data_IF_832893948364
#
_entry.id   IF_832893948364
#
_cell.length_a   1.000
_cell.length_b   1.000
_cell.length_c   1.000
_cell.angle_alpha   90.00
_cell.angle_beta   90.00
_cell.angle_gamma   90.00
#
_symmetry.space_group_name_H-M   'P 1'
#
loop_
_entity.id
_entity.type
_entity.pdbx_description
1 polymer ?
#
# COMPACT_ATOMS: atom_id res chain seq x y z
N UNK A 1 -2.75 -25.15 15.57
CA UNK A 1 -2.04 -24.02 14.80
C UNK A 1 -2.11 -22.62 14.84
N UNK A 2 -1.41 -22.11 15.93
CA UNK A 2 -2.14 -20.91 16.53
C UNK A 2 -2.30 -20.00 15.48
N UNK A 3 -2.87 -19.27 14.98
CA UNK A 3 -3.04 -18.07 14.10
C UNK A 3 -2.54 -17.19 14.81
N UNK A 4 -1.09 -16.61 14.51
CA UNK A 4 -0.47 -15.44 14.81
C UNK A 4 -0.89 -14.41 13.98
N UNK A 5 -1.77 -13.74 14.77
CA UNK A 5 -2.97 -13.02 14.01
C UNK A 5 -2.01 -11.60 14.23
N UNK A 6 -1.72 -11.24 12.93
CA UNK A 6 -0.55 -10.62 12.17
C UNK A 6 -1.41 -9.06 12.71
N UNK A 7 -1.81 -8.49 13.09
CA UNK A 7 -1.93 -7.25 13.63
C UNK A 7 -2.09 -6.29 12.20
N UNK A 8 -0.79 -6.09 11.99
CA UNK A 8 -1.02 -5.10 10.38
C UNK A 8 -1.79 -5.92 9.37
N UNK A 9 -2.07 -6.91 9.20
CA UNK A 9 -3.14 -7.33 8.53
C UNK A 9 -4.90 -6.62 8.28
N UNK A 10 -5.30 -6.60 9.58
CA UNK A 10 -6.46 -5.51 9.78
C UNK A 10 -6.38 -4.11 9.56
N UNK A 11 -5.23 -3.56 10.49
CA UNK A 11 -5.30 -2.20 10.25
C UNK A 11 -4.62 -2.13 9.16
N UNK A 12 -3.86 -2.48 8.29
CA UNK A 12 -3.33 -2.06 6.70
C UNK A 12 -4.79 -2.35 5.74
N UNK A 13 -5.20 -3.18 5.41
CA UNK A 13 -6.57 -3.68 5.19
C UNK A 13 -7.51 -2.34 5.55
N UNK A 14 -7.85 -2.23 6.51
CA UNK A 14 -8.55 -0.85 7.01
C UNK A 14 -8.32 -0.08 6.09
N UNK A 15 -6.86 0.33 6.40
CA UNK A 15 -6.46 1.91 5.95
C UNK A 15 -6.72 1.59 3.93
N UNK A 16 -6.18 0.92 3.45
CA UNK A 16 -6.54 0.43 1.73
C UNK A 16 -7.57 0.46 1.99
N UNK A 17 -9.36 -0.24 2.47
CA UNK A 17 -10.39 0.06 2.25
C UNK A 17 -10.87 1.04 2.17
N UNK A 18 -10.41 2.42 3.36
CA UNK A 18 -10.70 3.80 3.17
C UNK A 18 -10.25 4.29 2.04
N UNK A 19 -9.51 4.22 1.11
CA UNK A 19 -9.34 4.71 -0.14
C UNK A 19 -10.42 4.60 -1.47
N UNK A 20 -11.41 3.79 -1.01
CA UNK A 20 -12.76 4.05 -1.14
C UNK A 20 -13.55 5.27 -1.70
N UNK A 21 -13.03 5.81 -0.14
CA UNK A 21 -13.63 7.35 0.07
C UNK A 21 -13.43 8.34 -1.14
N UNK A 22 -11.82 8.60 -1.39
CA UNK A 22 -11.16 9.61 -1.96
C UNK A 22 -11.82 9.18 -3.64
N UNK A 23 -11.56 7.65 -4.26
CA UNK A 23 -12.44 7.41 -5.28
C UNK A 23 -13.46 7.55 -5.74
N UNK A 24 -14.83 7.35 -4.70
CA UNK A 24 -16.24 7.63 -4.80
C UNK A 24 -16.45 9.05 -4.91
N UNK A 25 -15.29 9.81 -4.08
CA UNK A 25 -15.39 11.28 -4.38
C UNK A 25 -15.10 12.04 -5.76
N UNK A 26 -13.83 11.54 -6.00
CA UNK A 26 -13.40 11.47 -7.47
C UNK A 26 -14.64 11.47 -8.56
N UNK A 27 -15.39 10.31 -8.49
CA UNK A 27 -16.50 9.65 -9.58
C UNK A 27 -17.71 10.66 -9.25
N UNK A 28 -17.77 11.29 -8.00
CA UNK A 28 -18.88 11.93 -7.98
C UNK A 28 -18.53 13.43 -8.62
N UNK A 29 -17.40 13.72 -9.03
CA UNK A 29 -16.54 15.13 -9.53
C UNK A 29 -16.91 14.96 -10.86
N UNK A 30 -17.28 13.82 -12.03
CA UNK A 30 -17.03 13.36 -12.65
C UNK A 30 -15.36 13.16 -13.53
N UNK A 31 -14.33 13.17 -12.85
CA UNK A 31 -13.21 12.98 -13.12
C UNK A 31 -13.15 11.93 -14.50
N UNK A 32 -12.01 11.97 -15.25
CA UNK A 32 -11.73 11.18 -16.90
C UNK A 32 -11.41 9.89 -16.06
N UNK A 33 -11.79 8.90 -16.87
CA UNK A 33 -10.82 7.54 -16.51
C UNK A 33 -9.94 7.57 -16.71
N UNK A 34 -8.93 8.30 -17.22
CA UNK A 34 -7.52 8.58 -16.90
C UNK A 34 -6.81 8.47 -15.79
N UNK A 35 -7.87 9.71 -14.96
CA UNK A 35 -7.18 9.83 -13.66
C UNK A 35 -7.18 8.57 -13.10
N UNK A 36 -8.91 7.44 -12.73
CA UNK A 36 -8.23 6.49 -11.99
C UNK A 36 -7.08 5.17 -12.83
N UNK A 37 -6.82 5.53 -13.61
CA UNK A 37 -6.35 4.63 -14.34
C UNK A 37 -4.52 4.99 -13.90
N UNK A 38 -4.65 6.71 -13.88
CA UNK A 38 -2.69 7.18 -13.62
C UNK A 38 -2.51 6.39 -11.82
N UNK A 39 -4.02 6.36 -10.80
CA UNK A 39 -3.93 6.19 -9.81
C UNK A 39 -3.53 4.57 -9.07
N UNK A 40 -4.50 3.68 -10.41
CA UNK A 40 -4.20 2.42 -10.40
C UNK A 40 -3.16 1.95 -10.81
N UNK A 41 -2.63 2.72 -12.07
CA UNK A 41 -0.79 2.29 -11.99
C UNK A 41 0.13 2.65 -10.79
N UNK A 42 -0.23 4.01 -10.41
CA UNK A 42 0.60 4.13 -9.70
C UNK A 42 1.02 3.19 -8.38
N UNK A 43 -0.18 3.13 -7.94
CA UNK A 43 -0.42 1.91 -6.67
C UNK A 43 0.11 0.55 -6.81
N UNK A 44 -0.60 0.04 -8.50
CA UNK A 44 0.28 -1.18 -8.81
C UNK A 44 1.94 -1.43 -8.51
N UNK A 45 2.31 0.05 -9.47
CA UNK A 45 4.03 -0.14 -9.77
C UNK A 45 4.80 -0.25 -7.77
N UNK A 46 4.14 1.21 -7.11
CA UNK A 46 4.38 1.10 -6.13
C UNK A 46 4.47 -0.48 -5.57
N UNK A 47 2.87 -1.64 -5.31
CA UNK A 47 3.44 -2.69 -4.53
C UNK A 47 4.75 -3.66 -5.20
N UNK A 48 5.39 -3.38 -6.39
CA UNK A 48 6.39 -4.15 -6.67
C UNK A 48 7.62 -3.42 -6.41
N UNK A 49 7.86 -1.53 -6.04
CA UNK A 49 8.94 -0.75 -5.59
C UNK A 49 8.91 -1.34 -4.42
N UNK A 50 8.23 -1.62 -3.28
CA UNK A 50 7.69 -1.33 -1.80
C UNK A 50 8.93 -2.08 -1.28
N UNK A 51 9.56 -3.42 -1.81
CA UNK A 51 10.47 -3.93 -1.21
C UNK A 51 11.64 -3.09 -1.59
N UNK A 52 12.39 -2.52 -2.65
CA UNK A 52 13.72 -2.30 -2.84
C UNK A 52 13.54 -1.11 -2.15
N UNK A 53 12.17 -0.36 -1.79
CA UNK A 53 12.03 1.14 -0.95
C UNK A 53 11.93 1.20 0.33
N UNK A 54 11.84 -0.13 0.80
CA UNK A 54 11.77 -0.90 2.20
C UNK A 54 13.74 -1.15 2.58
N UNK A 55 14.38 -1.97 1.51
CA UNK A 55 15.87 -2.10 1.84
C UNK A 55 16.43 -0.62 1.50
N UNK A 56 16.16 0.06 1.17
CA UNK A 56 16.76 1.54 0.47
C UNK A 56 16.70 2.05 2.05
N UNK A 57 15.39 2.29 2.80
CA UNK A 57 15.22 2.68 4.01
C UNK A 57 15.81 2.44 4.86
N UNK A 58 15.95 1.25 4.85
CA UNK A 58 16.81 0.49 6.34
C UNK A 58 18.31 0.37 5.98
N UNK A 59 18.90 0.60 4.68
CA UNK A 59 20.50 0.78 4.56
C UNK A 59 20.34 2.03 4.80
N UNK A 60 19.67 3.33 4.49
CA UNK A 60 19.69 4.89 5.03
C UNK A 60 19.64 4.99 6.33
N UNK A 61 18.91 3.98 7.38
CA UNK A 61 18.97 4.32 8.76
C UNK A 61 20.33 3.41 9.56
N UNK A 62 20.83 2.22 8.68
CA UNK A 62 22.30 2.09 8.80
C UNK A 62 23.06 3.02 9.15
N UNK A 63 23.43 3.98 7.94
CA UNK A 63 23.90 5.33 7.43
C UNK A 63 24.31 6.12 8.14
N UNK A 64 22.75 6.32 8.82
CA UNK A 64 22.72 7.16 10.33
C UNK A 64 22.77 7.06 11.29
N UNK A 65 23.55 5.95 11.48
CA UNK A 65 24.00 5.29 12.45
C UNK A 65 22.84 4.48 13.82
N UNK A 66 21.74 4.37 13.32
CA UNK A 66 20.34 3.87 13.91
C UNK A 66 20.23 2.65 13.62
N UNK A 67 21.61 1.77 13.93
CA UNK A 67 21.39 -0.02 13.97
C UNK A 67 20.57 -0.58 14.43
N UNK A 68 20.01 -0.14 15.83
CA UNK A 68 18.78 -0.66 16.59
C UNK A 68 17.37 -0.48 15.39
N UNK A 69 17.38 0.60 15.20
CA UNK A 69 16.03 0.77 14.22
C UNK A 69 16.03 -0.24 13.08
N UNK A 70 17.45 0.21 12.32
CA UNK A 70 17.34 -0.50 11.04
C UNK A 70 17.03 -2.01 11.42
N UNK A 71 17.60 -2.39 11.99
CA UNK A 71 17.39 -3.91 12.55
C UNK A 71 16.40 -4.94 12.95
N UNK A 72 15.36 -4.08 14.14
CA UNK A 72 14.28 -3.71 14.16
C UNK A 72 13.10 -3.75 13.18
N UNK A 73 13.89 -2.84 12.16
CA UNK A 73 12.88 -3.11 10.63
C UNK A 73 13.17 -3.93 9.93
N UNK A 74 14.10 -4.83 9.81
CA UNK A 74 14.61 -5.81 9.38
C UNK A 74 13.81 -7.34 9.59
N UNK A 75 13.32 -7.63 10.93
CA UNK A 75 12.32 -7.81 11.58
C UNK A 75 10.93 -8.05 10.96
N UNK A 76 10.78 -6.46 11.55
CA UNK A 76 9.30 -6.11 11.31
C UNK A 76 8.87 -6.52 9.61
N UNK A 77 9.75 -6.12 8.77
CA UNK A 77 9.43 -6.46 6.86
C UNK A 77 9.27 -7.62 7.11
N UNK A 78 9.62 -8.80 7.28
CA UNK A 78 8.48 -10.04 7.08
C UNK A 78 6.91 -9.92 7.50
N UNK A 79 6.63 -9.05 8.27
CA UNK A 79 5.43 -9.46 8.89
C UNK A 79 4.49 -8.40 7.86
N UNK A 80 5.22 -7.03 7.69
CA UNK A 80 4.16 -5.63 7.37
C UNK A 80 4.47 -5.87 5.78
N UNK A 81 5.62 -6.27 5.10
CA UNK A 81 5.64 -5.96 3.71
C UNK A 81 4.70 -7.24 3.17
N UNK A 82 3.75 -8.45 2.98
CA UNK A 82 2.80 -8.88 2.89
C UNK A 82 2.12 -8.06 2.74
N UNK A 83 1.32 -7.59 3.86
CA UNK A 83 -0.16 -7.21 4.21
C UNK A 83 0.07 -5.79 3.69
N UNK A 84 1.25 -4.78 3.40
CA UNK A 84 1.39 -3.67 2.81
C UNK A 84 1.20 -3.45 1.69
N UNK A 85 1.60 -4.73 0.68
CA UNK A 85 1.73 -5.01 -0.95
C UNK A 85 0.07 -5.54 -1.28
N UNK A 86 -0.44 -6.36 -0.44
CA UNK A 86 -1.92 -6.54 -0.51
C UNK A 86 -3.05 -5.38 -0.40
N UNK A 87 -2.51 -4.49 0.31
CA UNK A 87 -3.11 -2.53 0.68
C UNK A 87 -2.88 -1.63 -0.45
N UNK A 88 -1.54 -2.29 -1.13
CA UNK A 88 -1.52 -1.16 -2.61
C UNK A 88 -2.12 -1.80 -3.36
N UNK A 89 -1.89 -3.51 -3.79
CA UNK A 89 -3.02 -3.78 -4.49
C UNK A 89 -4.87 -3.56 -4.64
N UNK A 90 -4.97 -4.15 -3.19
CA UNK A 90 -6.48 -3.06 -2.97
C UNK A 90 -6.97 -2.05 -3.47
N UNK A 91 -6.17 -1.01 -3.30
CA UNK A 91 -6.00 0.36 -3.71
C UNK A 91 -6.00 0.41 -4.80
N UNK A 92 -5.01 -0.25 -5.91
CA UNK A 92 -5.22 -0.13 -7.41
C UNK A 92 -6.57 -0.92 -7.69
N UNK A 93 -6.93 -1.95 -7.36
CA UNK A 93 -8.14 -2.73 -7.58
C UNK A 93 -9.38 -1.55 -7.73
N UNK A 94 -9.45 -0.73 -6.01
CA UNK A 94 -10.69 0.44 -6.06
C UNK A 94 -10.09 1.20 -6.87
N UNK A 95 -9.07 1.74 -7.39
CA UNK A 95 -9.72 3.20 -8.47
C UNK A 95 -9.61 2.61 -9.63
N UNK A 96 -9.21 1.11 -9.87
CA UNK A 96 -9.51 0.56 -11.17
C UNK A 96 -11.18 0.40 -11.00
N UNK A 97 -11.83 -0.40 -10.59
CA UNK A 97 -12.85 -0.50 -10.37
C UNK A 97 -14.21 0.84 -10.36
N UNK A 98 -14.00 2.07 -9.83
CA UNK A 98 -14.06 3.33 -9.55
C UNK A 98 -14.31 3.52 -10.89
N UNK A 99 -13.17 3.50 -11.79
CA UNK A 99 -12.87 4.09 -13.03
C UNK A 99 -13.99 3.82 -13.65
N UNK A 100 -14.00 2.02 -13.83
CA UNK A 100 -14.63 1.53 -14.92
C UNK A 100 -16.23 1.04 -14.38
N UNK A 101 -16.93 1.62 -13.25
CA UNK A 101 -18.26 1.63 -13.11
C UNK A 101 -18.46 3.01 -13.88
N UNK A 102 -20.31 2.46 -14.26
CA UNK A 102 -20.86 3.52 -15.28
C UNK A 102 -21.05 4.83 -14.36
N UNK A 103 -21.06 6.42 -14.64
CA UNK A 103 -21.58 6.95 -14.04
C UNK A 103 -22.74 6.53 -13.72
#
# INVERSE_FOLDING_TARGET
MGFKFNLWWPLLMGIGSSWIIPMFGAKKLNQPLWFFLAFASLWFIASFAIVPLYDVGIKLRRKMGLKRLADWGERMKAQILPPLRCMLLLMAVISLIAGLMKP
#
